data_IF_741065518350
#
_entry.id   IF_741065518350
#
_cell.length_a   1.000
_cell.length_b   1.000
_cell.length_c   1.000
_cell.angle_alpha   90.00
_cell.angle_beta   90.00
_cell.angle_gamma   90.00
#
_symmetry.space_group_name_H-M   'P 1'
#
loop_
_entity.id
_entity.type
_entity.pdbx_description
1 polymer ?
#
# COMPACT_ATOMS: atom_id res chain seq x y z
N UNK A 1 10.01 -9.46 11.34
CA UNK A 1 10.20 -9.14 10.10
C UNK A 1 9.15 -8.90 8.78
N UNK A 2 8.00 -9.77 9.18
CA UNK A 2 7.13 -9.97 7.99
C UNK A 2 6.31 -9.06 7.73
N UNK A 3 6.42 -8.13 8.50
CA UNK A 3 5.63 -6.52 7.77
C UNK A 3 6.18 -6.13 6.47
N UNK A 4 7.66 -5.76 6.93
CA UNK A 4 8.31 -5.34 6.08
C UNK A 4 8.98 -6.22 4.75
N UNK A 5 8.37 -7.43 5.14
CA UNK A 5 8.75 -7.94 3.85
C UNK A 5 7.09 -8.20 2.80
N UNK A 6 6.11 -8.34 3.65
CA UNK A 6 4.89 -8.36 3.31
C UNK A 6 4.52 -7.03 2.21
N UNK A 7 5.62 -6.08 2.92
CA UNK A 7 5.12 -4.67 2.38
C UNK A 7 5.92 -3.96 0.55
N UNK A 8 6.97 -4.99 1.08
CA UNK A 8 7.82 -4.81 -0.34
C UNK A 8 7.38 -5.55 -1.22
N UNK A 9 6.65 -7.04 -0.97
CA UNK A 9 5.49 -7.21 -1.90
C UNK A 9 4.62 -6.57 -2.37
N UNK A 10 4.22 -6.12 -1.61
CA UNK A 10 2.70 -5.43 -1.96
C UNK A 10 3.26 -4.44 -3.00
N UNK A 11 4.13 -3.38 -2.59
CA UNK A 11 4.72 -2.66 -3.84
C UNK A 11 5.29 -3.06 -4.57
N UNK A 12 5.99 -4.43 -5.09
CA UNK A 12 6.24 -4.74 -6.08
C UNK A 12 5.24 -5.39 -7.31
N UNK A 13 3.68 -6.07 -6.26
CA UNK A 13 2.83 -6.03 -7.23
C UNK A 13 2.27 -4.54 -7.94
N UNK A 14 1.83 -3.66 -7.31
CA UNK A 14 1.95 -2.45 -7.54
C UNK A 14 2.54 -1.80 -8.43
N UNK A 15 3.94 -2.10 -8.72
CA UNK A 15 4.97 -1.80 -9.94
C UNK A 15 4.67 -2.25 -10.91
N UNK A 16 4.39 -4.26 -10.43
CA UNK A 16 4.02 -4.71 -12.18
C UNK A 16 2.81 -4.82 -12.30
N UNK A 17 1.64 -4.27 -11.99
CA UNK A 17 0.07 -3.98 -12.13
C UNK A 17 0.64 -2.50 -12.93
N UNK A 18 1.64 -1.33 -12.45
CA UNK A 18 1.83 -0.63 -13.42
C UNK A 18 2.54 -0.81 -14.82
N UNK A 19 3.45 -1.67 -14.78
CA UNK A 19 4.25 -2.17 -16.11
C UNK A 19 2.83 -2.49 -17.06
N UNK A 20 2.21 -3.34 -16.72
CA UNK A 20 1.24 -3.84 -17.39
C UNK A 20 -0.07 -2.82 -17.80
N UNK A 21 0.21 -2.00 -17.18
CA UNK A 21 -1.04 -1.01 -17.50
C UNK A 21 -2.30 -0.59 -16.99
N UNK A 22 -2.01 -1.51 -16.07
CA UNK A 22 -3.10 -1.62 -14.85
C UNK A 22 -3.14 -1.03 -13.54
N UNK A 23 -4.18 -0.61 -12.86
CA UNK A 23 -4.83 0.17 -11.68
C UNK A 23 -4.64 -0.73 -10.73
N UNK A 24 -3.99 -0.38 -9.62
CA UNK A 24 -3.94 -0.83 -8.25
C UNK A 24 -4.32 -0.21 -6.76
N UNK A 25 -4.94 -0.46 -6.02
CA UNK A 25 -5.39 0.47 -4.68
C UNK A 25 -4.62 -0.56 -3.42
N UNK A 26 -3.69 0.00 -2.55
CA UNK A 26 -3.61 -0.57 -1.44
C UNK A 26 -4.39 -0.10 -0.51
N UNK A 27 -5.10 -1.79 -0.21
CA UNK A 27 -6.00 -1.71 1.21
C UNK A 27 -5.35 -1.99 2.71
N UNK A 28 -4.76 -1.01 3.63
CA UNK A 28 -4.45 -1.84 4.73
C UNK A 28 -4.87 -2.80 5.87
N UNK A 29 -4.78 -3.84 6.34
CA UNK A 29 -5.66 -4.47 6.81
C UNK A 29 -5.29 -4.14 8.28
N UNK A 30 -3.60 -4.49 8.93
CA UNK A 30 -3.00 -4.46 9.47
C UNK A 30 -3.46 -3.57 10.35
N UNK A 31 -3.70 -3.74 11.54
CA UNK A 31 -4.07 -2.37 12.62
C UNK A 31 -5.30 -1.74 12.08
N UNK A 32 -6.52 -2.30 11.33
CA UNK A 32 -7.67 -1.57 10.94
C UNK A 32 -8.94 -2.66 11.80
N UNK A 33 -9.50 -1.99 11.97
CA UNK A 33 -10.90 -2.43 12.37
C UNK A 33 -12.22 -1.81 11.47
N UNK A 34 -13.50 -2.54 11.53
CA UNK A 34 -14.75 -2.35 10.86
C UNK A 34 -15.38 -1.28 11.69
N UNK A 35 -16.32 -0.77 11.76
CA UNK A 35 -17.07 0.17 12.18
C UNK A 35 -17.40 -0.50 13.82
N UNK A 36 -17.97 -1.92 13.57
CA UNK A 36 -18.24 -2.24 15.04
C UNK A 36 -17.26 -2.76 15.69
N UNK A 37 -16.00 -2.16 15.35
CA UNK A 37 -14.72 -2.69 16.21
C UNK A 37 -14.41 -4.14 15.81
N UNK A 38 -14.68 -5.14 14.77
CA UNK A 38 -13.76 -6.13 14.73
C UNK A 38 -12.95 -6.01 13.83
N UNK A 39 -11.50 -6.68 14.25
CA UNK A 39 -10.78 -6.55 13.34
C UNK A 39 -10.58 -6.49 11.99
N UNK A 40 -9.71 -6.31 11.43
CA UNK A 40 -9.96 -6.06 9.69
C UNK A 40 -9.51 -7.22 9.27
N UNK A 41 -8.46 -7.82 9.84
CA UNK A 41 -7.60 -9.05 9.59
C UNK A 41 -8.33 -10.30 10.27
N UNK A 42 -9.18 -10.63 10.93
CA UNK A 42 -10.84 -11.12 11.56
C UNK A 42 -11.32 -11.19 10.41
N UNK A 43 -11.64 -10.47 9.66
CA UNK A 43 -13.07 -10.23 8.46
C UNK A 43 -12.16 -11.52 7.42
N UNK A 44 -10.90 -11.04 7.02
CA UNK A 44 -10.14 -11.58 6.00
C UNK A 44 -10.22 -13.30 6.18
N UNK A 45 -9.78 -13.22 7.40
CA UNK A 45 -9.52 -14.79 8.21
C UNK A 45 -11.11 -15.51 7.95
N UNK A 46 -11.83 -14.94 8.03
CA UNK A 46 -13.26 -15.96 7.95
C UNK A 46 -13.62 -15.65 6.66
N UNK A 47 -13.51 -14.64 5.48
CA UNK A 47 -13.64 -14.65 4.32
C UNK A 47 -13.08 -15.99 3.47
N UNK A 48 -11.62 -15.84 3.32
CA UNK A 48 -10.48 -16.68 3.12
C UNK A 48 -10.22 -18.09 3.46
N UNK A 49 -10.22 -18.14 4.67
CA UNK A 49 -10.69 -19.54 5.59
C UNK A 49 -9.17 -19.46 6.04
N UNK A 50 -8.55 -18.47 6.41
CA UNK A 50 -6.70 -18.85 6.67
C UNK A 50 -6.54 -19.58 7.99
N UNK A 51 -5.65 -20.42 8.48
CA UNK A 51 -5.34 -20.40 9.67
C UNK A 51 -5.01 -19.58 10.64
N UNK A 52 -4.66 -19.85 11.81
CA UNK A 52 -4.33 -18.57 12.79
C UNK A 52 -3.30 -18.11 12.41
N UNK A 53 -2.26 -19.23 12.15
CA UNK A 53 -0.61 -18.65 12.08
C UNK A 53 -0.91 -17.47 10.90
N UNK A 54 -1.55 -16.99 9.91
CA UNK A 54 -1.15 -16.52 8.88
C UNK A 54 -1.71 -15.03 9.62
N UNK A 55 -1.45 -14.13 9.19
CA UNK A 55 -1.49 -12.77 9.71
C UNK A 55 -1.64 -11.61 8.00
N UNK A 56 -2.74 -11.15 7.75
CA UNK A 56 -2.83 -10.39 6.88
C UNK A 56 -2.63 -8.57 6.64
N UNK A 57 -1.37 -8.15 6.27
CA UNK A 57 -1.17 -6.86 6.10
C UNK A 57 -2.15 -6.12 5.49
N UNK A 58 -2.04 -6.51 4.31
CA UNK A 58 -3.05 -5.75 3.19
C UNK A 58 -3.88 -6.00 1.85
N UNK A 59 -4.26 -5.71 1.20
CA UNK A 59 -4.65 -6.32 -0.14
C UNK A 59 -4.90 -5.41 -1.06
N UNK A 60 -4.39 -5.72 -2.38
CA UNK A 60 -4.08 -4.80 -3.23
C UNK A 60 -5.11 -5.36 -4.96
N UNK A 61 -6.08 -4.09 -4.42
CA UNK A 61 -6.90 -3.93 -5.67
C UNK A 61 -6.43 -3.98 -7.16
N UNK A 62 -6.75 -4.96 -8.31
CA UNK A 62 -5.81 -4.86 -9.55
C UNK A 62 -7.04 -4.93 -10.29
N UNK A 63 -6.70 -3.87 -11.46
CA UNK A 63 -8.40 -3.98 -12.41
C UNK A 63 -7.70 -2.81 -13.44
N UNK A 64 -8.37 -2.47 -14.33
CA UNK A 64 -8.38 -1.89 -15.51
C UNK A 64 -8.82 -0.22 -15.09
N UNK A 65 -7.62 0.72 -15.54
CA UNK A 65 -7.94 2.12 -14.96
C UNK A 65 -9.78 2.71 -15.47
N UNK A 66 -9.92 2.94 -14.74
CA UNK A 66 -11.29 3.56 -14.85
C UNK A 66 -10.98 5.40 -15.87
N UNK A 67 -10.00 5.75 -15.13
CA UNK A 67 -9.64 7.19 -15.68
C UNK A 67 -7.86 7.51 -15.89
N UNK A 68 -7.17 7.81 -16.08
CA UNK A 68 -5.63 8.28 -16.15
C UNK A 68 -5.74 9.53 -15.05
N UNK A 69 -4.92 9.22 -14.09
CA UNK A 69 -4.16 11.03 -13.04
C UNK A 69 -3.41 11.49 -13.53
N UNK A 70 -2.86 12.70 -13.94
CA UNK A 70 -1.87 12.76 -14.11
C UNK A 70 -0.57 12.92 -13.41
N UNK A 71 0.74 12.42 -14.10
CA UNK A 71 1.87 12.72 -13.18
C UNK A 71 2.08 13.61 -12.43
N UNK A 72 2.52 13.85 -10.95
CA UNK A 72 2.75 15.12 -10.24
C UNK A 72 3.59 15.52 -10.81
N UNK A 73 3.56 17.18 -11.17
CA UNK A 73 4.49 17.87 -11.16
C UNK A 73 6.07 18.01 -10.58
N UNK A 74 7.18 18.37 -10.91
CA UNK A 74 8.40 18.02 -9.59
C UNK A 74 8.14 19.70 -8.84
N UNK A 75 7.33 20.66 -9.22
CA UNK A 75 7.17 21.90 -8.43
C UNK A 75 6.53 21.79 -6.82
N UNK A 76 5.11 20.56 -7.20
CA UNK A 76 4.27 20.09 -6.31
C UNK A 76 5.08 18.84 -5.56
N UNK A 77 5.86 18.86 -5.41
CA UNK A 77 6.87 17.68 -4.69
C UNK A 77 7.50 18.80 -3.28
N UNK A 78 7.39 17.50 -2.17
CA UNK A 78 7.85 18.54 -1.13
C UNK A 78 9.36 18.56 -0.98
N UNK A 79 9.92 18.91 -1.71
CA UNK A 79 11.52 19.80 -2.00
C UNK A 79 11.58 20.09 -0.10
N UNK A 80 11.08 20.92 0.30
CA UNK A 80 11.43 21.19 1.69
C UNK A 80 11.91 19.85 2.85
N UNK A 81 10.80 18.45 2.30
CA UNK A 81 11.54 17.46 3.25
C UNK A 81 13.00 16.71 2.43
N UNK A 82 12.96 17.09 1.89
CA UNK A 82 14.62 16.68 1.19
C UNK A 82 15.57 16.82 1.92
N UNK A 83 16.28 16.62 2.40
CA UNK A 83 17.54 17.18 2.47
C UNK A 83 19.22 16.42 2.32
N UNK A 84 20.12 17.30 1.74
CA UNK A 84 20.80 16.88 1.23
C UNK A 84 22.12 16.50 2.09
N UNK A 85 22.85 15.25 2.07
CA UNK A 85 23.74 14.53 2.81
C UNK A 85 23.95 14.78 4.02
N UNK A 86 22.86 15.61 4.88
CA UNK A 86 22.72 15.93 6.46
C UNK A 86 21.21 16.40 6.26
N UNK A 87 20.60 16.14 7.80
CA UNK A 87 19.79 16.72 8.24
C UNK A 87 19.64 18.23 8.25
N UNK A 88 18.53 19.05 7.46
CA UNK A 88 18.43 20.43 7.41
C UNK A 88 18.85 21.23 6.37
N UNK A 89 19.43 20.36 5.57
CA UNK A 89 20.12 20.64 4.23
C UNK A 89 19.46 20.88 2.92
N UNK A 90 18.20 21.84 2.93
CA UNK A 90 16.95 21.57 1.96
C UNK A 90 17.31 22.08 1.24
N UNK A 91 16.88 21.98 -0.28
CA UNK A 91 16.55 22.82 -1.35
C UNK A 91 16.12 24.31 -1.39
#
# INVERSE_FOLDING_TARGET
MWIEDASIASLMIQLQAEELGLGSCWAQIRNRAAEDGTPANTIVHNILGLPDSLEVLSIIGVGHKAAERKPMEDDKLLWNQVHYNKFGNTK
#
